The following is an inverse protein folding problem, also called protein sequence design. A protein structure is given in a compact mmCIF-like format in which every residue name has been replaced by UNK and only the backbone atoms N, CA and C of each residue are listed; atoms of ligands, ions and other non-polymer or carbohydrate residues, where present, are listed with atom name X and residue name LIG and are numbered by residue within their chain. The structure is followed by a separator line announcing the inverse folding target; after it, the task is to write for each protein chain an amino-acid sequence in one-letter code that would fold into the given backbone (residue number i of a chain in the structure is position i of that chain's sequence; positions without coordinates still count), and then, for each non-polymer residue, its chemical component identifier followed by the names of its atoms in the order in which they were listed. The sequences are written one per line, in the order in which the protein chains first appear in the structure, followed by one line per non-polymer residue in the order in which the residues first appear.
data_IF_304506869839
#
_entry.id   IF_304506869839
#
_cell.length_a   1.000
_cell.length_b   1.000
_cell.length_c   1.000
_cell.angle_alpha   90.00
_cell.angle_beta   90.00
_cell.angle_gamma   90.00
#
_symmetry.space_group_name_H-M   'P 1'
#
loop_
_entity.id
_entity.type
_entity.pdbx_description
1 polymer ?
#
# COMPACT_ATOMS: atom_id res chain seq x y z
N UNK A 1 -8.78 2.69 -12.21
CA UNK A 1 -7.84 3.63 -11.33
C UNK A 1 -6.46 3.95 -11.70
N UNK A 2 -5.81 5.49 -11.59
CA UNK A 2 -4.74 5.51 -11.93
C UNK A 2 -3.57 4.59 -10.94
N UNK A 3 -2.50 4.46 -10.61
CA UNK A 3 -2.00 3.69 -9.67
C UNK A 3 -0.92 4.84 -8.87
N UNK A 4 -0.92 6.32 -9.61
CA UNK A 4 -0.27 7.60 -8.89
C UNK A 4 -2.05 7.54 -7.91
N UNK A 5 -2.85 7.29 -8.45
CA UNK A 5 -3.81 8.14 -6.98
C UNK A 5 -4.85 6.97 -6.03
N UNK A 6 -3.84 6.06 -6.10
CA UNK A 6 -3.64 4.73 -5.16
C UNK A 6 -2.76 5.59 -3.66
N UNK A 7 -1.61 5.61 -4.36
CA UNK A 7 -0.65 6.27 -3.68
C UNK A 7 -0.72 7.40 -2.64
N UNK A 8 -1.41 7.95 -3.72
CA UNK A 8 -1.79 9.25 -2.46
C UNK A 8 -2.65 9.81 -2.08
N UNK A 9 -3.50 8.52 -1.88
CA UNK A 9 -4.56 8.22 -0.89
C UNK A 9 -3.85 7.33 0.30
N UNK A 10 -3.19 6.42 -0.35
CA UNK A 10 -2.48 5.83 1.11
C UNK A 10 -1.45 6.75 1.73
N UNK A 11 -0.61 7.71 0.88
CA UNK A 11 -0.10 8.85 1.61
C UNK A 11 -0.90 9.81 2.04
N UNK A 12 -1.93 10.53 1.82
CA UNK A 12 -2.70 11.37 2.47
C UNK A 12 -3.49 10.61 3.84
N UNK A 13 -4.29 9.41 3.81
CA UNK A 13 -4.39 8.61 5.05
C UNK A 13 -3.37 8.04 6.06
N UNK A 14 -2.31 7.41 5.30
CA UNK A 14 -1.60 6.96 6.63
C UNK A 14 -0.20 7.12 6.89
N UNK A 15 -0.24 8.33 6.27
CA UNK A 15 1.05 9.76 6.62
C UNK A 15 0.62 11.01 7.13
N UNK A 16 -0.36 11.46 6.56
CA UNK A 16 -1.16 12.65 6.19
C UNK A 16 -2.16 12.99 7.57
N UNK A 17 -3.23 12.49 7.45
CA UNK A 17 -4.12 12.56 8.32
C UNK A 17 -4.00 12.55 9.99
N UNK A 18 -3.00 11.86 10.59
CA UNK A 18 -2.73 12.18 11.79
C UNK A 18 -1.62 13.73 11.69
N UNK A 19 -2.27 14.71 11.94
CA UNK A 19 -2.17 15.66 11.74
C UNK A 19 -0.82 15.75 13.24
N UNK A 20 0.60 15.61 12.83
CA UNK A 20 1.88 15.67 13.53
C UNK A 20 2.01 16.80 13.28
N UNK A 21 2.92 17.95 13.89
CA UNK A 21 3.33 19.06 13.46
C UNK A 21 3.80 19.64 12.14
N UNK A 22 3.45 20.56 11.72
CA UNK A 22 3.98 21.05 10.63
C UNK A 22 4.91 20.41 8.85
N UNK A 23 5.11 19.29 9.52
CA UNK A 23 5.82 17.97 8.90
C UNK A 23 4.66 17.33 7.61
N UNK A 24 4.75 17.60 6.52
CA UNK A 24 3.84 17.01 5.42
C UNK A 24 4.75 15.89 5.01
N UNK A 25 4.38 14.69 4.49
CA UNK A 25 5.20 13.17 4.08
C UNK A 25 5.38 13.63 2.77
N UNK A 26 6.71 13.41 1.96
CA UNK A 26 6.25 12.93 0.51
C UNK A 26 6.37 11.63 0.20
N UNK A 27 6.23 11.24 -1.01
CA UNK A 27 5.93 10.09 -1.44
C UNK A 27 7.63 9.57 -1.64
N UNK A 28 8.80 10.06 -1.48
CA UNK A 28 9.83 10.13 -1.39
C UNK A 28 10.36 9.47 -0.09
N UNK A 29 9.90 9.74 1.09
CA UNK A 29 9.83 9.63 2.24
C UNK A 29 8.98 8.56 2.64
N UNK A 30 7.75 8.33 1.92
CA UNK A 30 7.42 7.08 2.21
C UNK A 30 7.92 5.72 1.61
N UNK A 31 8.77 6.07 0.07
CA UNK A 31 9.23 5.34 -0.33
C UNK A 31 10.59 4.54 0.59
N UNK A 32 11.09 5.51 0.89
CA UNK A 32 12.15 5.16 2.16
C UNK A 32 11.73 3.94 3.12
N UNK A 33 10.47 4.61 3.82
CA UNK A 33 9.75 3.79 4.79
C UNK A 33 9.67 2.52 4.37
N UNK A 34 8.84 2.48 2.93
CA UNK A 34 8.85 1.17 2.29
C UNK A 34 9.97 0.15 1.81
N UNK A 35 10.63 0.86 1.74
CA UNK A 35 12.40 -0.15 1.42
C UNK A 35 12.76 -0.98 2.41
N UNK A 36 11.84 -0.35 4.01
CA UNK A 36 12.83 -1.56 5.10
C UNK A 36 11.98 -2.28 5.22
N UNK A 37 10.70 -2.53 4.42
CA UNK A 37 9.70 -3.82 4.63
C UNK A 37 10.44 -4.85 3.83
N UNK A 38 10.03 -6.24 3.77
CA UNK A 38 10.88 -7.03 2.81
C UNK A 38 9.68 -7.48 1.78
N UNK A 39 10.07 -7.96 0.75
CA UNK A 39 8.96 -8.56 -0.51
C UNK A 39 7.68 -9.10 0.33
N UNK A 40 6.66 -8.88 -0.35
CA UNK A 40 5.48 -9.57 0.17
C UNK A 40 4.79 -9.37 1.53
N UNK A 41 5.82 -7.68 2.34
CA UNK A 41 4.98 -7.71 2.98
C UNK A 41 4.34 -8.74 4.60
N UNK A 42 5.64 -9.27 4.46
CA UNK A 42 5.04 -10.18 5.71
C UNK A 42 3.43 -10.90 5.92
N UNK A 43 3.34 -11.53 4.25
CA UNK A 43 2.42 -12.23 4.33
C UNK A 43 0.63 -10.51 4.11
N UNK A 44 1.12 -9.65 4.04
CA UNK A 44 0.02 -8.68 4.15
C UNK A 44 -0.25 -8.10 2.93
N UNK A 45 -1.32 -8.34 1.99
CA UNK A 45 -2.20 -8.04 0.79
C UNK A 45 -2.49 -7.10 0.78
N UNK A 46 -2.69 -5.98 -0.12
CA UNK A 46 -3.46 -4.60 -0.20
C UNK A 46 -4.40 -4.79 -1.94
N UNK A 47 -5.13 -4.64 -1.20
CA UNK A 47 -6.29 -4.24 -2.38
C UNK A 47 -6.51 -2.89 -2.96
N UNK A 48 -5.87 -2.34 -4.59
CA UNK A 48 -6.42 -0.82 -4.41
C UNK A 48 -7.69 0.04 -5.28
N UNK A 49 -8.32 -0.91 -4.62
CA UNK A 49 -10.26 -0.13 -5.03
C UNK A 49 -10.39 0.88 -4.12
N UNK A 50 -9.70 1.67 -4.37
CA UNK A 50 -10.76 2.67 -2.89
C UNK A 50 -11.48 3.52 -3.51
N UNK A 51 -11.67 4.27 -4.69
CA UNK A 51 -12.97 5.14 -4.64
C UNK A 51 -13.06 5.81 -6.67
N UNK A 52 -13.95 5.86 -7.12
CA UNK A 52 -15.15 4.94 -6.64
C UNK A 52 -15.26 3.37 -6.91
N UNK A 53 -14.13 2.80 -7.24
CA UNK A 53 -14.22 1.12 -6.98
C UNK A 53 -12.60 0.87 -8.20
N UNK A 54 -13.27 -0.27 -9.15
CA UNK A 54 -12.18 -0.49 -10.13
C UNK A 54 -13.08 -0.81 -11.23
N UNK A 55 -12.79 -0.05 -12.90
CA UNK A 55 -14.02 -0.69 -13.87
C UNK A 55 -14.14 -1.92 -13.92
N UNK A 56 -13.26 -2.76 -13.79
CA UNK A 56 -13.19 -4.38 -13.66
C UNK A 56 -12.51 -4.67 -12.84
N UNK A 57 -13.18 -5.61 -12.25
CA UNK A 57 -14.22 -6.38 -12.38
C UNK A 57 -15.83 -5.93 -11.64
N UNK A 58 -15.84 -5.11 -11.14
CA UNK A 58 -17.30 -4.73 -10.73
C UNK A 58 -17.67 -3.20 -9.84
N UNK A 59 -17.34 -2.37 -11.37
CA UNK A 59 -18.02 -0.99 -10.81
C UNK A 59 -19.21 -0.81 -10.66
N UNK A 60 -19.49 -0.44 -9.54
CA UNK A 60 -19.07 0.48 -8.32
C UNK A 60 -18.83 -0.24 -7.30
N UNK A 61 -19.10 -1.53 -6.85
CA UNK A 61 -18.84 -1.70 -5.95
C UNK A 61 -18.05 -2.65 -5.24
N UNK A 62 -16.82 -3.17 -5.95
CA UNK A 62 -15.15 -3.46 -5.90
C UNK A 62 -14.73 -2.02 -4.62
N UNK A 63 -14.30 -2.65 -3.69
CA UNK A 63 -13.95 -2.11 -2.39
C UNK A 63 -12.06 -2.56 -2.19
N UNK A 64 -11.67 -1.14 -1.51
CA UNK A 64 -10.57 -1.85 -1.06
C UNK A 64 -10.15 -2.01 0.14
N UNK A 65 -9.35 -3.07 0.33
CA UNK A 65 -8.88 -4.53 1.18
C UNK A 65 -7.65 -4.72 1.84
N UNK A 66 -7.46 -4.57 3.32
CA UNK A 66 -5.81 -4.87 3.66
C UNK A 66 -6.38 -6.10 3.93
N UNK A 67 -5.61 -7.12 3.62
CA UNK A 67 -6.02 -8.84 3.99
C UNK A 67 -4.28 -9.20 4.70
N UNK A 68 -4.71 -10.70 5.81
CA UNK A 68 -3.31 -11.24 6.06
C UNK A 68 -2.61 -10.17 7.16
N UNK A 69 -3.41 -9.38 8.30
CA UNK A 69 -3.04 -8.90 9.34
C UNK A 69 -2.86 -9.90 10.61
N UNK A 70 -2.08 -9.78 10.75
CA UNK A 70 -1.62 -11.03 12.01
C UNK A 70 -0.85 -9.71 13.36
N UNK A 71 -0.85 -10.40 14.83
CA UNK A 71 -0.02 -9.74 15.89
C UNK A 71 1.11 -9.55 15.33
N UNK A 72 1.43 -10.56 14.75
CA UNK A 72 2.73 -10.79 14.70
C UNK A 72 3.43 -9.66 13.33
N UNK A 73 2.89 -9.25 12.19
CA UNK A 73 3.57 -8.55 11.34
C UNK A 73 2.92 -7.05 11.62
N UNK A 74 2.02 -7.16 12.61
CA UNK A 74 2.03 -5.65 13.01
C UNK A 74 2.68 -4.72 14.15
N UNK A 75 3.03 -5.79 14.74
CA UNK A 75 4.76 -5.45 15.35
C UNK A 75 6.00 -5.58 14.51
N UNK A 76 6.36 -6.27 13.53
CA UNK A 76 7.06 -6.01 12.97
C UNK A 76 6.83 -4.84 11.72
N UNK A 77 5.92 -4.32 11.53
CA UNK A 77 5.27 -2.60 11.08
C UNK A 77 6.61 -1.71 11.70
N UNK A 78 6.88 -2.16 12.81
CA UNK A 78 7.60 -1.15 13.71
C UNK A 78 9.20 -1.38 14.08
N UNK A 79 9.16 -3.22 14.11
CA UNK A 79 10.60 -3.68 14.40
C UNK A 79 11.43 -2.79 13.45
N UNK A 80 12.49 -2.16 13.95
CA UNK A 80 14.02 -1.52 12.89
C UNK A 80 13.21 -0.16 12.75
N UNK A 81 12.33 0.39 13.42
CA UNK A 81 12.00 1.95 13.26
C UNK A 81 12.92 1.65 15.01
N UNK A 82 14.19 2.23 14.77
CA UNK A 82 14.87 2.76 16.03
C UNK A 82 14.58 4.08 16.97
N UNK A 83 13.18 3.90 17.53
CA UNK A 83 12.28 5.05 18.15
C UNK A 83 12.74 6.68 17.55
N UNK A 84 12.85 6.30 16.17
CA UNK A 84 13.52 7.71 15.48
C UNK A 84 12.26 8.65 15.95
N UNK A 85 12.23 9.46 16.82
CA UNK A 85 11.35 10.49 17.18
C UNK A 85 10.76 11.10 15.48
N UNK A 86 10.54 10.98 14.71
CA UNK A 86 10.80 11.69 13.29
C UNK A 86 10.04 10.63 12.10
N UNK A 87 9.13 9.64 12.61
CA UNK A 87 8.25 8.77 11.92
C UNK A 87 7.18 8.92 12.06
N UNK A 88 6.09 8.81 10.59
CA UNK A 88 4.76 9.03 10.73
C UNK A 88 4.28 8.65 11.74
N UNK A 89 3.22 9.38 12.26
CA UNK A 89 2.06 8.80 13.70
C UNK A 89 1.85 7.53 13.42
N UNK A 90 1.19 7.24 12.38
CA UNK A 90 0.89 6.22 11.60
C UNK A 90 2.35 4.71 11.97
N UNK A 91 2.40 3.97 13.09
CA UNK A 91 3.40 3.18 12.80
C UNK A 91 3.41 2.28 11.54
N UNK A 92 2.39 1.62 11.29
CA UNK A 92 2.18 0.93 9.92
C UNK A 92 2.16 1.77 8.48
N UNK A 93 2.55 2.77 8.26
CA UNK A 93 2.43 3.56 7.05
C UNK A 93 3.36 3.30 5.97
N UNK A 94 4.70 3.02 6.68
CA UNK A 94 5.58 2.49 5.47
C UNK A 94 5.26 1.14 5.31
N UNK A 95 4.70 0.03 5.99
CA UNK A 95 4.27 -1.16 5.43
C UNK A 95 3.31 -1.13 4.48
N UNK A 96 2.37 -0.63 4.75
CA UNK A 96 0.31 -0.16 4.26
C UNK A 96 1.11 0.30 2.65
N UNK A 97 2.19 1.37 2.94
CA UNK A 97 2.64 2.18 1.60
C UNK A 97 3.46 0.99 0.62
N UNK A 98 4.00 0.17 1.19
CA UNK A 98 4.89 -1.27 0.13
C UNK A 98 3.98 -1.86 -0.05
N UNK A 99 3.04 -2.35 0.65
CA UNK A 99 1.75 -2.89 0.40
C UNK A 99 0.84 -2.75 -1.07
N UNK A 100 0.45 -1.14 -0.80
CA UNK A 100 -0.11 -0.89 -1.26
C UNK A 100 0.44 -0.76 -3.13
N UNK A 101 1.92 -0.71 -2.88
CA UNK A 101 2.91 -0.22 -4.48
C UNK A 101 2.79 -1.78 -4.65
N UNK A 102 3.13 -2.88 -4.39
CA UNK A 102 3.29 -4.09 -4.29
C UNK A 102 2.13 -4.87 -4.91
N UNK A 103 0.89 -4.75 -4.22
CA UNK A 103 -0.69 -5.27 -4.96
C UNK A 103 -1.10 -4.41 -6.28
N UNK A 104 -0.63 -2.82 -6.20
CA UNK A 104 -0.87 -2.58 -7.90
C UNK A 104 0.04 -3.27 -8.53
N UNK A 105 1.65 -3.70 -8.54
CA UNK A 105 2.11 -4.09 -8.87
C UNK A 105 1.82 -5.45 -9.79
N UNK A 106 1.30 -6.65 -8.68
CA UNK A 106 0.43 -7.45 -8.48
C UNK A 106 -0.60 -7.87 -9.60
N UNK A 107 -1.66 -6.96 -9.45
CA UNK A 107 -2.92 -6.90 -10.72
C UNK A 107 -1.96 -6.47 -11.94
N UNK A 108 -1.31 -5.64 -12.14
CA UNK A 108 -0.58 -5.50 -13.55
C UNK A 108 0.18 -6.75 -14.12
N UNK A 109 0.70 -7.37 -13.29
CA UNK A 109 1.48 -8.79 -14.30
C UNK A 109 0.21 -9.81 -14.04
N UNK A 110 -0.81 -10.20 -13.11
CA UNK A 110 -1.84 -10.86 -13.35
C UNK A 110 -2.91 -10.33 -14.66
N UNK A 111 -2.61 -9.15 -14.57
CA UNK A 111 -3.44 -8.64 -16.04
C UNK A 111 -2.77 -9.08 -17.39
N UNK A 112 -1.25 -8.60 -16.97
CA UNK A 112 -0.08 -9.08 -18.19
C UNK A 112 -0.84 -10.97 -18.57
N UNK A 113 -0.55 -11.28 -17.57
CA UNK A 113 -0.66 -12.79 -17.91
C UNK A 113 -1.77 -13.69 -18.11
N UNK A 114 -3.27 -12.47 -17.82
CA UNK A 114 -4.33 -13.16 -18.29
C UNK A 114 -4.42 -12.41 -19.90
N UNK A 115 -3.98 -11.54 -19.78
CA UNK A 115 -3.64 -11.42 -21.57
C UNK A 115 -3.17 -11.96 -22.34
N UNK A 116 -1.91 -12.80 -21.97
CA UNK A 116 -1.04 -13.86 -22.95
C UNK A 116 -2.15 -14.78 -22.97
N UNK A 117 -2.60 -15.40 -21.97
CA UNK A 117 -3.82 -16.57 -21.47
C UNK A 117 -4.77 -16.45 -22.95
N UNK A 118 -5.42 -15.14 -22.77
CA UNK A 118 -6.57 -15.27 -23.62
C UNK A 118 -5.83 -14.91 -25.43
N UNK A 119 -4.48 -14.69 -25.57
CA UNK A 119 -3.99 -15.09 -27.16
C UNK A 119 -3.64 -16.12 -27.23
N UNK A 120 -3.79 -16.93 -26.34
CA UNK A 120 -2.87 -18.51 -27.00
C UNK A 120 -1.75 -18.18 -26.49
N UNK A 121 -0.87 -17.81 -25.84
CA UNK A 121 0.46 -17.85 -25.46
C UNK A 121 1.01 -18.66 -24.54
#
# INVERSE_FOLDING_TARGET
MSCTAVLQSVLESFFNESGDGDRTWSHDDATELASQHPPGCYGITFLPYLSPGERTPDWPHAKGAILGLTTHNMALATSGRDSASDGPTNPMAGLIYRAAMEGITYLLAEALETMKLACGE
#
